data_IF_026946476501
#
_entry.id   IF_026946476501
#
_cell.length_a   1.000
_cell.length_b   1.000
_cell.length_c   1.000
_cell.angle_alpha   90.00
_cell.angle_beta   90.00
_cell.angle_gamma   90.00
#
_symmetry.space_group_name_H-M   'P 1'
#
loop_
_entity.id
_entity.type
_entity.pdbx_description
1 polymer ?
#
# COMPACT_ATOMS: atom_id res chain seq x y z
N UNK A 1 -5.98 -5.10 9.00
CA UNK A 1 -6.25 -3.33 8.43
C UNK A 1 -4.74 -3.19 8.26
N UNK A 2 -3.56 -3.52 9.09
CA UNK A 2 -2.52 -2.80 8.70
C UNK A 2 -1.90 -3.36 7.84
N UNK A 3 -1.99 -4.48 7.38
CA UNK A 3 -1.72 -5.38 5.79
C UNK A 3 -2.42 -4.06 5.03
N UNK A 4 -3.06 -3.91 4.76
CA UNK A 4 -3.62 -3.08 3.61
C UNK A 4 -3.42 -1.85 3.62
N UNK A 5 -2.78 -0.99 4.79
CA UNK A 5 -1.86 0.06 5.23
C UNK A 5 -0.60 0.04 4.52
N UNK A 6 0.07 -1.31 4.77
CA UNK A 6 1.59 -0.76 3.68
C UNK A 6 1.10 -2.00 2.35
N UNK A 7 0.29 -2.61 2.05
CA UNK A 7 0.32 -3.02 0.55
C UNK A 7 -1.06 -2.69 -0.06
N UNK A 8 -1.59 -1.77 0.30
CA UNK A 8 -2.71 -1.20 -0.57
C UNK A 8 -4.15 -1.97 -0.94
N UNK A 9 -3.48 -3.76 -0.63
CA UNK A 9 -5.20 -4.59 -1.07
C UNK A 9 -5.72 -4.29 -0.30
N UNK A 10 -7.33 -3.88 -0.67
CA UNK A 10 -8.68 -3.92 -0.44
C UNK A 10 -9.28 -5.20 -0.07
N UNK A 11 -10.08 -5.06 0.88
CA UNK A 11 -10.91 -5.68 1.56
C UNK A 11 -11.38 -7.00 0.60
N UNK A 12 -11.73 -6.96 -0.26
CA UNK A 12 -12.19 -8.00 -1.48
C UNK A 12 -11.27 -8.80 -2.07
N UNK A 13 -10.09 -8.24 -2.09
CA UNK A 13 -8.83 -8.83 -2.64
C UNK A 13 -8.17 -9.70 -1.68
N UNK A 14 -8.30 -8.98 -0.69
CA UNK A 14 -7.07 -9.77 0.72
C UNK A 14 -8.12 -10.75 1.37
N UNK A 15 -9.35 -10.92 1.33
CA UNK A 15 -10.06 -12.42 1.64
C UNK A 15 -10.25 -13.34 0.78
N UNK A 16 -8.95 -12.96 -0.18
CA UNK A 16 -8.96 -14.39 -1.25
C UNK A 16 -7.16 -14.63 -1.27
N UNK A 17 -7.02 -13.77 -0.94
CA UNK A 17 -5.01 -14.03 -0.45
C UNK A 17 -5.19 -15.17 -0.15
N UNK A 18 -4.10 -16.06 -0.57
CA UNK A 18 -3.75 -17.69 -0.60
C UNK A 18 -2.10 -17.65 -1.02
N UNK A 19 -1.54 -19.27 -0.33
CA UNK A 19 -0.10 -19.11 -0.56
C UNK A 19 0.21 -18.96 -1.78
N UNK A 20 -0.80 -19.30 -2.94
CA UNK A 20 -0.23 -19.42 -4.39
C UNK A 20 -0.32 -17.87 -5.00
N UNK A 21 -0.96 -16.84 -3.91
CA UNK A 21 -0.40 -15.54 -4.28
C UNK A 21 0.74 -15.14 -4.13
N UNK A 22 1.74 -16.04 -3.28
CA UNK A 22 2.97 -15.10 -3.08
C UNK A 22 3.84 -16.39 -4.01
N UNK A 23 4.93 -15.20 -4.51
CA UNK A 23 5.90 -15.46 -5.10
C UNK A 23 7.43 -14.99 -4.52
N UNK A 24 8.37 -15.73 -4.62
CA UNK A 24 10.08 -15.58 -3.99
C UNK A 24 10.80 -15.15 -5.02
N UNK A 25 11.21 -14.27 -5.51
CA UNK A 25 12.20 -13.83 -6.72
C UNK A 25 13.48 -14.20 -6.66
N UNK A 26 13.96 -14.27 -7.43
CA UNK A 26 15.59 -14.86 -7.24
C UNK A 26 16.87 -13.97 -6.11
N UNK A 27 16.47 -13.07 -5.92
CA UNK A 27 16.89 -11.90 -4.73
C UNK A 27 16.44 -12.10 -3.49
N UNK A 28 15.43 -13.16 -3.45
CA UNK A 28 14.68 -13.33 -1.64
C UNK A 28 14.15 -12.60 -1.48
N UNK A 29 13.33 -11.67 -2.38
CA UNK A 29 11.99 -10.67 -2.34
C UNK A 29 11.18 -11.43 -2.36
N UNK A 30 9.93 -10.85 -1.73
CA UNK A 30 8.67 -11.95 -1.83
C UNK A 30 7.69 -11.02 -2.22
N UNK A 31 6.73 -11.47 -3.47
CA UNK A 31 5.76 -10.62 -3.93
C UNK A 31 4.50 -10.82 -3.72
N UNK A 32 3.24 -10.28 -3.98
CA UNK A 32 2.26 -10.63 -4.26
C UNK A 32 1.82 -10.61 -5.49
N UNK A 33 1.49 -11.74 -6.17
CA UNK A 33 1.01 -11.23 -7.50
C UNK A 33 -1.06 -11.67 -7.54
N UNK A 34 -1.63 -10.89 -7.89
CA UNK A 34 -3.03 -11.27 -7.85
C UNK A 34 -3.63 -10.61 -8.31
N UNK A 35 -5.12 -10.90 -8.76
CA UNK A 35 -6.23 -9.72 -9.57
C UNK A 35 -7.14 -9.36 -8.87
N UNK A 36 -7.52 -8.19 -9.39
CA UNK A 36 -8.29 -7.42 -8.99
C UNK A 36 -9.69 -7.56 -9.14
N UNK A 37 -10.50 -8.24 -8.16
CA UNK A 37 -12.00 -8.38 -7.62
C UNK A 37 -12.77 -8.27 -8.53
N UNK A 38 -12.45 -6.62 -8.39
CA UNK A 38 -13.56 -5.27 -9.07
C UNK A 38 -13.14 -5.22 -10.61
N UNK A 39 -12.05 -5.22 -11.18
CA UNK A 39 -11.44 -4.41 -12.44
C UNK A 39 -10.91 -5.73 -13.07
N UNK A 40 -10.66 -7.32 -12.91
CA UNK A 40 -10.17 -8.12 -13.17
C UNK A 40 -8.83 -7.90 -14.15
N UNK A 41 -7.69 -6.94 -13.28
CA UNK A 41 -6.63 -6.64 -13.84
C UNK A 41 -5.20 -7.43 -12.84
N UNK A 42 -4.83 -8.06 -13.26
CA UNK A 42 -3.66 -8.32 -12.56
C UNK A 42 -2.63 -7.19 -12.06
N UNK A 43 -2.01 -7.51 -10.72
CA UNK A 43 -0.80 -6.93 -10.25
C UNK A 43 -0.24 -7.63 -9.29
N UNK A 44 0.34 -6.85 -9.36
CA UNK A 44 1.97 -7.44 -8.60
C UNK A 44 2.14 -6.14 -7.91
N UNK A 45 2.69 -6.63 -6.42
CA UNK A 45 3.95 -5.38 -5.51
C UNK A 45 4.72 -6.25 -4.40
N UNK A 46 5.77 -6.08 -4.35
CA UNK A 46 7.09 -6.47 -3.17
C UNK A 46 6.26 -6.19 -2.05
N UNK A 47 7.11 -6.87 -1.23
CA UNK A 47 6.43 -7.02 0.56
C UNK A 47 7.57 -6.96 1.05
N UNK A 48 7.38 -5.36 1.76
CA UNK A 48 8.22 -4.76 2.87
C UNK A 48 7.90 -5.65 4.06
N UNK A 49 8.43 -5.35 5.06
CA UNK A 49 9.12 -6.11 6.18
C UNK A 49 8.05 -6.29 7.17
N UNK A 50 7.08 -5.26 6.95
CA UNK A 50 5.95 -5.00 8.07
C UNK A 50 4.85 -5.80 7.35
N UNK A 51 4.40 -6.12 6.18
CA UNK A 51 3.40 -7.29 5.64
C UNK A 51 4.12 -8.87 6.08
N UNK A 52 5.40 -9.07 5.80
CA UNK A 52 6.05 -10.04 6.07
C UNK A 52 6.03 -10.47 7.92
N UNK A 53 5.73 -9.46 8.93
CA UNK A 53 5.89 -10.34 9.34
C UNK A 53 4.43 -10.27 10.12
N UNK A 54 3.81 -9.30 9.63
CA UNK A 54 2.28 -10.13 9.39
C UNK A 54 1.57 -11.33 9.23
N UNK A 55 1.95 -11.35 7.95
CA UNK A 55 2.47 -12.89 6.86
C UNK A 55 2.52 -13.78 8.16
N UNK A 56 3.71 -13.21 9.08
CA UNK A 56 4.09 -14.70 9.64
C UNK A 56 3.66 -14.69 11.16
N UNK A 57 3.20 -13.49 11.36
CA UNK A 57 2.53 -13.84 12.92
C UNK A 57 0.61 -14.80 12.61
N UNK A 58 0.69 -15.01 11.34
CA UNK A 58 -0.75 -15.28 10.84
C UNK A 58 -0.83 -16.75 10.20
N UNK A 59 0.80 -17.28 10.31
CA UNK A 59 0.99 -18.77 10.05
C UNK A 59 0.21 -19.18 10.50
N UNK A 60 -0.22 -20.66 10.56
CA UNK A 60 -0.75 -21.65 11.27
C UNK A 60 -2.34 -21.23 11.86
N UNK A 61 -2.71 -19.97 11.93
CA UNK A 61 -3.70 -19.12 12.84
C UNK A 61 -4.77 -18.92 11.50
N UNK A 62 -5.37 -18.50 10.10
CA UNK A 62 -5.52 -18.07 8.89
C UNK A 62 -6.19 -19.44 8.58
N UNK A 63 -7.79 -19.78 8.26
CA UNK A 63 -8.29 -20.53 7.66
C UNK A 63 -7.75 -21.59 6.58
N UNK A 64 -7.48 -22.62 6.12
CA UNK A 64 -6.78 -23.37 5.83
C UNK A 64 -7.18 -22.70 3.97
N UNK A 65 -5.56 -22.26 3.32
CA UNK A 65 -5.28 -22.27 2.32
C UNK A 65 -5.45 -20.55 1.93
N UNK A 66 -5.65 -19.79 3.35
CA UNK A 66 -5.78 -18.25 3.48
C UNK A 66 -4.68 -17.65 4.25
N UNK A 67 -3.89 -16.60 3.18
CA UNK A 67 -2.97 -16.02 3.95
C UNK A 67 -3.10 -15.02 5.35
N UNK A 68 -4.56 -14.57 5.69
CA UNK A 68 -5.21 -13.79 6.83
C UNK A 68 -6.13 -14.28 7.29
N UNK A 69 -6.17 -14.27 8.91
CA UNK A 69 -8.08 -14.25 8.98
C UNK A 69 -8.87 -13.08 9.08
N UNK A 70 -9.73 -12.89 7.96
CA UNK A 70 -10.63 -12.11 7.42
C UNK A 70 -12.21 -12.46 8.06
N UNK A 71 -12.23 -11.46 8.64
CA UNK A 71 -13.66 -11.17 9.34
C UNK A 71 -14.79 -10.66 8.10
N UNK A 72 -15.78 -10.10 8.08
CA UNK A 72 -16.64 -9.47 7.51
C UNK A 72 -16.54 -7.90 7.62
N UNK A 73 -16.67 -7.61 6.45
CA UNK A 73 -16.17 -5.83 6.29
C UNK A 73 -16.75 -4.84 7.13
N UNK A 74 -18.22 -5.27 7.77
CA UNK A 74 -18.78 -4.56 8.81
C UNK A 74 -18.45 -4.67 9.77
N UNK A 75 -18.14 -6.25 10.37
CA UNK A 75 -17.50 -6.07 11.59
C UNK A 75 -16.17 -5.37 11.99
N UNK A 76 -15.18 -5.29 10.65
CA UNK A 76 -13.49 -5.30 11.08
C UNK A 76 -13.83 -3.25 10.96
N UNK A 77 -15.03 -2.62 10.45
CA UNK A 77 -15.03 -1.21 10.06
C UNK A 77 -15.86 -0.94 11.72
N UNK A 78 -16.48 -1.86 12.00
CA UNK A 78 -17.02 -1.66 13.60
C UNK A 78 -16.03 -1.79 14.75
N UNK A 79 -14.82 -2.25 14.56
CA UNK A 79 -13.94 -2.77 15.54
C UNK A 79 -12.68 -1.56 15.22
N UNK A 80 -12.65 -0.93 13.64
CA UNK A 80 -12.29 0.09 13.58
C UNK A 80 -12.30 1.65 13.95
N UNK A 81 -13.71 1.74 14.17
CA UNK A 81 -14.43 2.59 14.78
C UNK A 81 -14.24 2.45 16.31
N UNK A 82 -14.27 1.83 17.16
CA UNK A 82 -13.88 1.78 18.30
C UNK A 82 -12.67 1.66 18.69
N UNK A 83 -11.59 1.54 17.91
CA UNK A 83 -10.18 1.24 17.83
C UNK A 83 -10.35 3.14 17.54
N UNK A 84 -10.53 3.50 17.03
CA UNK A 84 -10.62 5.28 16.75
C UNK A 84 -11.08 6.14 17.59
N UNK A 85 -11.91 5.67 18.38
CA UNK A 85 -12.39 6.42 19.70
C UNK A 85 -11.46 6.05 20.79
N UNK A 86 -10.94 4.99 20.88
CA UNK A 86 -9.90 4.41 22.16
C UNK A 86 -8.60 5.74 21.47
N UNK A 87 -8.18 6.04 20.53
CA UNK A 87 -7.28 6.64 20.10
C UNK A 87 -8.03 7.95 19.96
N UNK A 88 -9.19 8.62 20.30
CA UNK A 88 -8.82 9.72 20.12
C UNK A 88 -9.06 10.21 18.47
N UNK A 89 -9.04 9.65 17.44
CA UNK A 89 -8.78 9.86 16.21
C UNK A 89 -10.38 10.13 15.98
N UNK A 90 -10.37 11.58 15.36
CA UNK A 90 -11.65 11.82 15.35
C UNK A 90 -12.39 11.63 13.53
N UNK A 91 -11.47 11.44 12.97
CA UNK A 91 -11.13 11.13 11.54
C UNK A 91 -12.31 9.79 10.97
N UNK A 92 -13.06 9.85 10.02
CA UNK A 92 -13.70 7.82 9.91
C UNK A 92 -12.98 7.46 9.47
N UNK A 93 -12.72 6.43 10.41
CA UNK A 93 -11.07 5.05 10.47
C UNK A 93 -12.69 3.93 9.53
N UNK A 94 -12.17 3.41 8.11
CA UNK A 94 -12.98 2.62 7.52
C UNK A 94 -11.50 1.69 7.22
N UNK A 95 -12.23 0.52 6.76
CA UNK A 95 -11.20 -0.46 6.12
C UNK A 95 -10.25 0.09 4.61
N UNK A 96 -11.10 0.83 4.19
CA UNK A 96 -10.60 1.32 2.83
C UNK A 96 -9.88 2.94 3.32
N UNK A 97 -9.70 2.89 4.23
CA UNK A 97 -8.51 4.20 4.52
C UNK A 97 -7.18 3.71 4.48
N UNK A 98 -6.91 2.36 4.86
CA UNK A 98 -5.63 1.20 4.29
C UNK A 98 -5.12 1.43 3.28
N UNK A 99 -6.00 1.27 2.26
CA UNK A 99 -5.30 2.06 1.34
C UNK A 99 -5.13 2.94 0.88
N UNK A 100 -5.77 4.11 1.45
CA UNK A 100 -5.31 5.66 1.17
C UNK A 100 -4.36 5.79 1.63
N UNK A 101 -4.10 5.41 3.01
CA UNK A 101 -2.86 5.37 3.92
C UNK A 101 -1.40 4.64 3.24
N UNK A 102 -1.46 3.45 2.43
CA UNK A 102 -0.35 3.31 1.48
C UNK A 102 -0.44 4.05 0.45
N UNK A 103 -1.28 4.31 -0.55
CA UNK A 103 -0.80 5.62 -1.63
C UNK A 103 -0.23 6.37 -1.00
N UNK A 104 -0.94 7.29 -0.09
CA UNK A 104 -0.27 9.09 0.49
C UNK A 104 0.46 8.39 0.83
N UNK A 105 0.83 8.27 2.42
CA UNK A 105 2.08 7.75 3.02
C UNK A 105 2.88 7.19 3.35
N UNK A 106 3.08 5.95 2.68
CA UNK A 106 4.03 4.95 2.35
C UNK A 106 4.38 4.80 0.66
N UNK A 107 3.94 5.44 -0.09
CA UNK A 107 4.35 5.86 -1.31
C UNK A 107 4.36 7.29 -2.05
N UNK A 108 3.37 7.37 -2.49
CA UNK A 108 3.99 9.21 -3.02
C UNK A 108 4.30 9.79 -2.37
N UNK A 109 4.63 9.88 -0.36
CA UNK A 109 4.86 10.82 0.27
C UNK A 109 6.49 10.87 0.09
N UNK A 110 7.07 9.31 -0.10
CA UNK A 110 8.43 8.49 0.13
C UNK A 110 8.70 8.99 -1.44
N UNK A 111 7.95 9.16 -2.28
CA UNK A 111 8.49 9.62 -3.69
C UNK A 111 8.54 8.97 -4.87
N UNK A 112 7.98 7.47 -4.71
CA UNK A 112 7.25 6.66 -5.30
C UNK A 112 6.26 7.30 -6.62
N UNK A 113 6.65 7.01 -7.94
CA UNK A 113 5.96 7.69 -8.82
C UNK A 113 4.85 7.31 -8.66
N UNK A 114 3.61 8.20 -9.82
CA UNK A 114 2.25 8.25 -9.30
C UNK A 114 2.32 6.96 -10.24
N UNK A 115 2.69 6.40 -11.53
CA UNK A 115 2.21 5.84 -12.23
C UNK A 115 2.64 4.26 -12.17
N UNK A 116 3.85 4.10 -10.91
CA UNK A 116 4.00 2.94 -10.35
C UNK A 116 3.16 2.47 -9.08
N UNK A 117 2.87 3.58 -8.39
CA UNK A 117 1.84 3.45 -7.17
C UNK A 117 0.59 3.00 -8.02
N UNK A 118 0.13 3.68 -8.85
CA UNK A 118 -0.97 2.87 -10.00
C UNK A 118 -1.30 1.62 -10.55
N UNK A 119 0.11 0.94 -10.59
CA UNK A 119 0.30 -0.20 -11.00
C UNK A 119 0.08 -1.07 -9.81
N UNK A 120 0.82 -0.88 -8.79
CA UNK A 120 0.59 -1.69 -7.63
C UNK A 120 -0.82 -1.65 -7.09
N UNK A 121 -1.37 -0.85 -7.33
CA UNK A 121 -2.99 -0.65 -6.96
C UNK A 121 -3.79 -1.23 -7.94
N UNK A 122 -2.99 -1.52 -9.14
CA UNK A 122 -4.02 -2.19 -9.79
C UNK A 122 -5.23 -1.47 -10.64
N UNK A 123 -5.16 -0.01 -10.62
CA UNK A 123 -5.84 0.67 -11.19
C UNK A 123 -5.71 0.76 -12.56
N UNK A 124 -6.75 0.82 -13.85
CA UNK A 124 -6.62 1.00 -14.75
C UNK A 124 -6.69 1.87 -15.57
N UNK A 125 -6.53 3.32 -14.84
CA UNK A 125 -6.62 4.47 -15.41
C UNK A 125 -5.92 5.13 -14.11
N UNK A 126 -4.68 6.06 -14.56
CA UNK A 126 -4.10 6.64 -13.98
C UNK A 126 -4.83 8.07 -13.21
N UNK A 127 -5.61 8.13 -13.64
CA UNK A 127 -6.78 9.24 -12.90
C UNK A 127 -7.27 8.98 -11.82
N UNK A 128 -7.46 7.24 -11.60
CA UNK A 128 -8.15 7.01 -10.14
C UNK A 128 -6.74 6.94 -8.91
N UNK A 129 -5.72 7.20 -9.36
CA UNK A 129 -4.49 7.41 -8.31
C UNK A 129 -4.64 8.61 -8.22
N UNK A 130 -4.49 9.71 -9.18
CA UNK A 130 -4.47 11.34 -9.04
C UNK A 130 -5.05 11.79 -7.60
N UNK A 131 -6.23 10.85 -7.20
CA UNK A 131 -7.23 11.57 -6.19
C UNK A 131 -6.14 11.52 -4.62
N UNK A 132 -5.01 10.88 -4.68
CA UNK A 132 -4.20 10.58 -3.91
C UNK A 132 -2.86 11.85 -4.04
N UNK A 133 -2.75 12.08 -4.80
CA UNK A 133 -1.43 12.97 -5.59
C UNK A 133 -1.68 13.91 -5.44
N UNK A 134 -2.21 15.09 -3.81
CA UNK A 134 -2.14 16.18 -3.64
C UNK A 134 -0.48 16.77 -3.40
N UNK A 135 -0.36 17.60 -4.59
CA UNK A 135 0.98 18.41 -4.76
C UNK A 135 0.88 19.70 -3.96
N UNK A 136 1.55 20.15 -2.70
CA UNK A 136 1.68 21.25 -2.33
C UNK A 136 3.05 22.12 -2.28
N UNK A 137 2.69 23.29 -2.14
CA UNK A 137 3.97 24.12 -1.98
C UNK A 137 5.39 23.60 -1.53
N UNK A 138 4.80 22.69 -0.40
CA UNK A 138 6.61 21.97 0.68
C UNK A 138 6.67 20.64 -0.51
N UNK A 139 5.44 20.39 -1.14
CA UNK A 139 6.75 19.12 -1.89
C UNK A 139 7.20 19.37 -2.44
N UNK A 140 6.52 20.39 -3.43
CA UNK A 140 7.42 21.22 -4.57
C UNK A 140 8.90 21.62 -4.22
N UNK A 141 9.02 22.12 -3.26
CA UNK A 141 9.95 22.78 -2.45
C UNK A 141 10.79 21.85 -2.42
N UNK A 142 10.18 20.82 -1.51
CA UNK A 142 11.50 19.21 -0.96
C UNK A 142 11.90 18.92 -2.29
N UNK A 143 11.29 18.39 -3.33
CA UNK A 143 11.53 17.76 -4.75
C UNK A 143 12.20 18.45 -5.80
N UNK A 144 12.30 19.61 -5.61
CA UNK A 144 13.34 21.20 -6.27
C UNK A 144 14.65 21.01 -5.48
N UNK A 145 14.60 20.67 -4.01
CA UNK A 145 16.10 20.73 -3.18
C UNK A 145 16.41 19.60 -3.40
N UNK A 146 15.77 18.21 -3.77
CA UNK A 146 16.44 16.93 -4.09
C UNK A 146 17.07 16.91 -5.15
N UNK A 147 15.83 17.67 -6.29
CA UNK A 147 16.66 17.81 -7.51
C UNK A 147 18.27 18.43 -7.79
N UNK A 148 18.25 19.23 -7.21
CA UNK A 148 19.25 20.52 -6.96
C UNK A 148 20.70 19.44 -6.40
N UNK A 149 20.58 18.63 -5.11
CA UNK A 149 21.09 17.31 -4.37
C UNK A 149 21.73 16.44 -5.81
N UNK A 150 20.98 15.69 -6.31
CA UNK A 150 21.36 14.78 -7.41
C UNK A 150 22.41 15.75 -8.61
N UNK A 151 21.74 17.02 -8.89
CA UNK A 151 22.06 18.12 -10.34
C UNK A 151 23.37 18.12 -9.88
N UNK A 152 23.59 18.31 -8.50
CA UNK A 152 25.10 19.02 -8.20
C UNK A 152 26.47 17.39 -7.77
N UNK A 153 25.70 16.36 -7.80
CA UNK A 153 26.49 15.44 -7.34
C UNK A 153 26.70 14.88 -9.13
N UNK A 154 26.01 15.03 -9.87
CA UNK A 154 25.89 14.65 -11.35
C UNK A 154 26.84 15.35 -12.47
N UNK A 155 26.84 16.90 -12.01
CA UNK A 155 27.45 17.82 -13.01
C UNK A 155 28.42 19.20 -11.74
N UNK A 156 29.91 19.32 -11.77
CA UNK A 156 30.22 20.09 -11.17
C UNK A 156 30.22 20.98 -11.94
N UNK A 157 29.60 22.00 -11.74
CA UNK A 157 29.54 23.14 -11.83
C UNK A 157 30.76 24.45 -11.45
N UNK A 158 31.73 24.48 -12.16
CA UNK A 158 32.92 25.47 -12.13
C UNK A 158 32.44 26.76 -12.21
N UNK A 159 31.93 28.12 -11.21
CA UNK A 159 31.20 29.12 -11.29
C UNK A 159 32.70 29.61 -11.40
#
# INVERSE_FOLDING_TARGET
FLFSCYTGIPYGDMCRLSEDDLEIAEDGEVWIKTTRKKTKIDYELPLLDIPLHILDKYRGIAPEGKLLPMYGNNTLNRALKRIASICGIEKRLVFHCGRHTYATEITLSQGVPLETVSKMLGHTRIDTTQIYAKVTDDKIGADTQNLDKKLAERFSIVL
#
